data_IF_203391366116
#
_entry.id   IF_203391366116
#
_cell.length_a   1.000
_cell.length_b   1.000
_cell.length_c   1.000
_cell.angle_alpha   90.00
_cell.angle_beta   90.00
_cell.angle_gamma   90.00
#
_symmetry.space_group_name_H-M   'P 1'
#
loop_
_entity.id
_entity.type
_entity.pdbx_description
1 polymer ?
#
# COMPACT_ATOMS: atom_id res chain seq x y z
N UNK A 1 -19.74 6.53 7.40
CA UNK A 1 -19.24 6.93 5.46
C UNK A 1 -20.58 6.92 4.97
N UNK A 2 -20.79 8.09 4.22
CA UNK A 2 -21.99 7.58 2.96
C UNK A 2 -22.27 6.49 1.74
N UNK A 3 -22.58 5.40 1.82
CA UNK A 3 -22.62 4.45 0.43
C UNK A 3 -21.51 3.58 0.53
N UNK A 4 -22.02 2.42 -0.56
CA UNK A 4 -20.77 1.30 -0.65
C UNK A 4 -19.64 2.10 -2.02
N UNK A 5 -18.21 1.73 -1.60
CA UNK A 5 -17.53 2.31 -2.38
C UNK A 5 -16.67 1.25 -3.53
N UNK A 6 -16.26 1.38 -4.48
CA UNK A 6 -15.27 0.09 -5.41
C UNK A 6 -13.97 0.82 -4.86
N UNK A 7 -13.58 -0.71 -4.41
CA UNK A 7 -11.93 -0.80 -3.43
C UNK A 7 -11.34 -1.58 -4.45
N UNK A 8 -10.36 -1.10 -4.88
CA UNK A 8 -8.92 -2.07 -5.50
C UNK A 8 -7.70 -2.04 -4.70
N UNK A 9 -7.20 -2.95 -4.67
CA UNK A 9 -6.10 -3.19 -3.68
C UNK A 9 -5.38 -4.34 -4.08
N UNK A 10 -3.91 -4.35 -4.58
CA UNK A 10 -2.74 -4.96 -4.81
C UNK A 10 -1.97 -5.32 -3.92
N UNK A 11 -1.85 -6.95 -4.03
CA UNK A 11 -1.52 -7.65 -3.60
C UNK A 11 -2.37 -8.30 -1.99
N UNK A 12 -3.16 -8.50 -2.47
CA UNK A 12 -4.59 -8.42 -1.23
C UNK A 12 -4.75 -10.18 -0.62
N UNK A 13 -3.83 -10.84 -1.48
CA UNK A 13 -3.99 -12.52 -0.74
C UNK A 13 -3.02 -12.69 0.71
N UNK A 14 -2.26 -11.75 1.37
CA UNK A 14 -2.01 -12.30 2.45
C UNK A 14 -1.62 -10.91 3.26
N UNK A 15 -0.86 -10.79 4.47
CA UNK A 15 -0.72 -9.88 5.00
C UNK A 15 -1.28 -8.69 5.68
N UNK A 16 -0.87 -7.61 5.40
CA UNK A 16 -1.37 -6.42 5.61
C UNK A 16 -2.59 -5.71 4.19
N UNK A 17 -2.27 -6.26 2.78
CA UNK A 17 -2.94 -6.12 2.26
C UNK A 17 -4.78 -6.91 2.13
N UNK A 18 -4.50 -8.33 2.83
CA UNK A 18 -5.19 -9.20 2.86
C UNK A 18 -6.41 -8.34 4.24
N UNK A 19 -5.49 -7.67 5.13
CA UNK A 19 -6.47 -7.16 6.23
C UNK A 19 -7.12 -6.05 5.57
N UNK A 20 -6.57 -4.98 5.22
CA UNK A 20 -7.46 -4.47 4.71
C UNK A 20 -8.42 -4.53 4.03
N UNK A 21 -8.25 -5.82 2.96
CA UNK A 21 -9.35 -6.41 2.32
C UNK A 21 -10.47 -6.53 2.81
N UNK A 22 -10.12 -7.16 3.89
CA UNK A 22 -11.70 -7.50 4.98
C UNK A 22 -12.01 -6.37 6.11
N UNK A 23 -11.18 -5.49 6.22
CA UNK A 23 -11.42 -4.19 6.63
C UNK A 23 -12.76 -3.18 5.94
N UNK A 24 -12.29 -3.32 5.02
CA UNK A 24 -12.77 -2.74 3.56
C UNK A 24 -14.43 -3.29 3.54
N UNK A 25 -14.41 -4.56 3.42
CA UNK A 25 -15.96 -5.60 3.56
C UNK A 25 -16.30 -5.55 4.32
N UNK A 26 -16.20 -5.53 5.72
CA UNK A 26 -16.51 -5.38 7.39
C UNK A 26 -17.28 -3.79 7.23
N UNK A 27 -16.71 -3.21 6.46
CA UNK A 27 -17.47 -1.72 6.39
C UNK A 27 -18.14 -1.77 5.25
N UNK A 28 -18.66 -2.80 4.61
CA UNK A 28 -19.51 -2.68 3.60
C UNK A 28 -19.18 -2.50 1.85
N UNK A 29 -17.88 -1.72 1.66
CA UNK A 29 -17.65 -1.80 0.28
C UNK A 29 -17.21 -2.60 -0.42
N UNK A 30 -17.43 -2.74 -1.95
CA UNK A 30 -17.45 -3.49 -2.96
C UNK A 30 -15.65 -3.76 -2.95
N UNK A 31 -14.96 -4.55 -2.63
CA UNK A 31 -13.54 -5.17 -2.89
C UNK A 31 -13.04 -5.73 -3.63
N UNK A 32 -12.00 -5.26 -4.83
CA UNK A 32 -11.18 -6.40 -5.38
C UNK A 32 -9.84 -6.27 -5.22
N UNK A 33 -9.27 -7.69 -5.15
CA UNK A 33 -7.81 -7.38 -4.91
C UNK A 33 -7.14 -8.17 -5.78
N UNK A 34 -5.80 -7.73 -5.78
CA UNK A 34 -5.09 -8.53 -7.29
C UNK A 34 -4.34 -9.67 -6.48
N UNK A 35 -4.27 -10.44 -7.05
CA UNK A 35 -3.01 -11.25 -6.57
C UNK A 35 -2.30 -11.96 -7.79
N UNK A 36 -1.18 -12.67 -7.80
CA UNK A 36 -0.18 -13.38 -8.45
C UNK A 36 -1.08 -14.72 -8.75
N UNK A 37 -1.35 -15.40 -7.25
CA UNK A 37 -1.75 -16.80 -7.40
C UNK A 37 -2.68 -16.99 -6.08
N UNK A 38 -3.35 -18.23 -5.77
CA UNK A 38 -4.44 -18.03 -4.79
C UNK A 38 -5.33 -17.19 -4.77
N UNK A 39 -6.13 -16.53 -3.77
CA UNK A 39 -7.44 -15.81 -3.38
C UNK A 39 -7.06 -15.04 -2.36
N UNK A 40 -8.46 -13.86 -2.49
CA UNK A 40 -8.30 -13.09 -1.69
C UNK A 40 -9.11 -13.23 -0.09
N UNK A 41 -9.54 -12.93 1.01
CA UNK A 41 -10.48 -12.40 1.81
C UNK A 41 -11.76 -13.35 1.01
N UNK A 42 -12.64 -13.69 1.44
CA UNK A 42 -13.87 -13.92 1.64
C UNK A 42 -14.21 -12.67 1.34
N UNK A 43 -15.73 -12.76 0.11
CA UNK A 43 -16.60 -11.42 -0.22
C UNK A 43 -16.13 -10.25 -1.45
N UNK A 44 -14.51 -10.61 -1.49
CA UNK A 44 -14.20 -9.86 -2.55
C UNK A 44 -13.77 -10.68 -3.88
N UNK A 45 -13.58 -9.89 -4.70
CA UNK A 45 -13.58 -10.05 -5.93
C UNK A 45 -11.55 -10.39 -6.28
N UNK A 46 -11.03 -11.94 -6.47
CA UNK A 46 -9.93 -11.73 -6.81
C UNK A 46 -9.76 -11.92 -8.24
N UNK A 47 -8.42 -10.85 -8.68
CA UNK A 47 -7.98 -10.83 -10.26
C UNK A 47 -6.87 -10.77 -10.38
N UNK A 48 -6.71 -12.10 -11.12
CA UNK A 48 -4.93 -12.23 -11.24
C UNK A 48 -4.15 -11.22 -12.18
N UNK A 49 -3.71 -10.05 -11.59
CA UNK A 49 -2.44 -9.34 -11.76
C UNK A 49 -0.89 -9.61 -11.36
N UNK A 50 0.07 -8.83 -12.41
CA UNK A 50 1.06 -8.64 -11.79
C UNK A 50 1.41 -6.92 -12.42
N UNK A 51 1.73 -6.49 -11.31
CA UNK A 51 2.04 -5.01 -11.26
C UNK A 51 3.64 -4.67 -12.22
N UNK A 52 3.98 -5.51 -12.37
CA UNK A 52 5.51 -5.63 -13.68
C UNK A 52 4.62 -5.62 -15.08
N UNK A 53 3.70 -6.42 -15.30
CA UNK A 53 2.81 -6.36 -16.32
C UNK A 53 1.60 -5.39 -16.75
N UNK A 54 1.73 -4.50 -17.79
CA UNK A 54 1.18 -3.49 -17.90
C UNK A 54 0.17 -4.52 -18.54
N UNK A 55 0.09 -4.95 -19.06
CA UNK A 55 -1.35 -5.95 -20.24
C UNK A 55 -2.11 -6.61 -18.77
N UNK A 56 -1.59 -7.35 -17.95
CA UNK A 56 -2.22 -7.86 -17.13
C UNK A 56 -2.67 -6.90 -16.31
N UNK A 57 -2.47 -5.75 -16.07
CA UNK A 57 -2.82 -4.51 -15.02
C UNK A 57 -4.28 -4.14 -15.65
N UNK A 58 -4.22 -3.90 -17.12
CA UNK A 58 -5.59 -3.07 -18.12
C UNK A 58 -6.43 -4.23 -17.81
N UNK A 59 -6.45 -5.67 -17.82
CA UNK A 59 -7.45 -6.54 -17.95
C UNK A 59 -8.27 -7.00 -16.38
N UNK A 60 -6.78 -6.74 -15.47
CA UNK A 60 -7.19 -6.88 -14.23
C UNK A 60 -8.38 -5.89 -13.78
N UNK A 61 -7.92 -4.36 -14.32
CA UNK A 61 -8.94 -2.87 -13.86
C UNK A 61 -9.78 -3.19 -14.76
N UNK A 62 -10.05 -3.67 -16.15
CA UNK A 62 -11.28 -3.97 -16.54
C UNK A 62 -12.55 -4.45 -16.18
N UNK A 63 -11.86 -6.01 -15.47
CA UNK A 63 -12.53 -6.74 -14.68
C UNK A 63 -12.99 -6.09 -13.88
N UNK A 64 -12.39 -5.59 -12.97
CA UNK A 64 -13.25 -4.90 -11.58
C UNK A 64 -14.13 -3.90 -12.03
N UNK A 65 -13.96 -3.30 -12.70
CA UNK A 65 -14.80 -2.21 -13.25
C UNK A 65 -15.70 -2.30 -13.94
N UNK A 66 -15.81 -3.51 -14.64
CA UNK A 66 -17.06 -4.31 -15.43
C UNK A 66 -18.17 -5.40 -13.93
N UNK A 67 -17.34 -5.39 -13.52
CA UNK A 67 -17.64 -6.82 -11.73
C UNK A 67 -18.65 -5.76 -10.97
N UNK A 68 -17.83 -4.62 -10.42
CA UNK A 68 -18.16 -3.92 -9.12
C UNK A 68 -18.66 -2.44 -9.56
N UNK A 69 -18.16 -2.10 -11.04
CA UNK A 69 -18.37 -0.77 -11.00
C UNK A 69 -16.81 0.12 -11.03
N UNK A 70 -17.25 1.18 -11.49
CA UNK A 70 -15.83 2.20 -11.48
C UNK A 70 -14.74 2.13 -10.44
N UNK A 71 -13.59 1.84 -10.15
CA UNK A 71 -12.65 1.99 -9.03
C UNK A 71 -12.49 3.62 -8.60
N UNK A 72 -13.12 3.71 -7.02
CA UNK A 72 -13.08 5.27 -6.41
C UNK A 72 -12.01 5.38 -5.16
N UNK A 73 -11.41 3.91 -4.83
CA UNK A 73 -10.33 3.78 -3.51
C UNK A 73 -8.96 2.78 -4.41
N UNK A 74 -8.31 3.35 -4.27
CA UNK A 74 -7.21 2.39 -4.79
C UNK A 74 -5.80 2.03 -3.87
N UNK A 75 -5.90 1.11 -2.90
CA UNK A 75 -4.99 0.74 -2.07
C UNK A 75 -3.65 -0.23 -2.84
N UNK A 76 -2.34 1.19 -3.44
CA UNK A 76 -1.33 0.14 -4.05
C UNK A 76 -0.06 -0.60 -2.37
N UNK A 77 -0.58 -1.65 -2.28
CA UNK A 77 0.18 -2.33 -1.34
C UNK A 77 1.13 -3.03 -1.72
N UNK A 78 0.99 -4.25 -2.95
CA UNK A 78 1.93 -4.87 -3.43
C UNK A 78 3.48 -4.48 -3.26
N UNK A 79 4.37 -5.15 -2.94
CA UNK A 79 5.48 -5.02 -2.60
C UNK A 79 6.24 -6.35 -2.42
N UNK A 80 7.56 -5.90 -2.63
CA UNK A 80 8.46 -7.11 -1.86
C UNK A 80 10.29 -6.33 -1.36
N UNK A 81 10.81 -7.14 -0.64
CA UNK A 81 12.06 -7.05 -0.06
C UNK A 81 12.98 -7.97 -1.19
N UNK A 82 14.31 -7.29 -0.82
CA UNK A 82 15.67 -7.95 -1.12
C UNK A 82 16.31 -7.32 -0.93
N UNK A 83 16.87 -7.95 0.73
CA UNK A 83 17.66 -7.41 1.61
C UNK A 83 19.36 -7.69 1.45
N UNK A 84 20.00 -7.22 1.31
CA UNK A 84 21.46 -6.92 1.10
C UNK A 84 22.74 -5.89 1.79
N UNK A 85 23.34 -6.17 2.25
CA UNK A 85 24.20 -5.11 2.28
C UNK A 85 24.63 -4.91 1.59
N UNK A 86 24.74 -2.93 1.05
CA UNK A 86 25.87 -2.55 -0.21
C UNK A 86 26.17 -3.35 -1.24
N UNK A 87 27.91 -3.66 -0.44
CA UNK A 87 28.51 -4.25 -1.17
C UNK A 87 28.28 -5.26 -1.62
N UNK A 88 26.87 -6.16 -1.17
CA UNK A 88 26.73 -7.62 -1.89
C UNK A 88 25.36 -7.54 -2.55
N UNK A 89 24.40 -5.90 -2.31
CA UNK A 89 23.48 -6.23 -3.24
C UNK A 89 23.80 -5.79 -4.71
N UNK A 90 23.25 -6.81 -5.71
CA UNK A 90 23.15 -7.08 -6.80
C UNK A 90 22.76 -5.91 -7.53
N UNK A 91 22.97 -5.15 -8.47
CA UNK A 91 21.83 -4.73 -9.68
C UNK A 91 20.51 -4.78 -9.55
N UNK A 92 20.61 -6.23 -10.17
CA UNK A 92 19.16 -6.88 -10.53
C UNK A 92 18.18 -6.88 -9.05
N UNK A 93 18.91 -7.09 -8.24
CA UNK A 93 17.68 -7.25 -6.67
C UNK A 93 17.75 -5.60 -5.74
N UNK A 94 18.70 -4.61 -6.67
CA UNK A 94 17.81 -3.09 -6.54
C UNK A 94 16.74 -3.18 -7.72
N UNK A 95 17.11 -3.02 -9.21
CA UNK A 95 16.13 -2.68 -9.59
C UNK A 95 14.72 -3.45 -9.65
N UNK A 96 14.89 -5.05 -9.44
CA UNK A 96 14.12 -5.64 -9.11
C UNK A 96 12.73 -5.18 -8.17
N UNK A 97 13.44 -4.31 -7.00
CA UNK A 97 12.50 -4.13 -5.57
C UNK A 97 12.10 -2.39 -6.61
N UNK A 98 13.20 -1.80 -7.17
CA UNK A 98 12.35 -0.30 -7.20
C UNK A 98 11.22 -0.67 -8.50
N UNK A 99 11.23 -1.67 -9.64
CA UNK A 99 10.55 -2.06 -10.85
C UNK A 99 9.09 -2.30 -10.12
N UNK A 100 9.29 -3.15 -9.27
CA UNK A 100 7.72 -3.78 -8.02
C UNK A 100 7.31 -2.60 -7.44
N UNK A 101 8.11 -2.05 -6.21
CA UNK A 101 7.94 -1.10 -5.67
C UNK A 101 7.06 0.27 -6.11
N UNK A 102 8.30 0.65 -7.05
CA UNK A 102 7.67 2.23 -7.61
C UNK A 102 7.38 2.40 -8.95
N UNK A 103 7.81 1.38 -9.69
CA UNK A 103 7.49 1.92 -11.26
C UNK A 103 5.67 0.89 -10.73
N UNK A 104 5.28 -0.43 -10.28
CA UNK A 104 4.28 -1.03 -10.25
C UNK A 104 3.09 -0.46 -9.99
N UNK A 105 3.73 0.39 -8.75
CA UNK A 105 3.07 0.96 -8.05
C UNK A 105 2.20 2.19 -9.11
N UNK A 106 3.60 3.06 -10.38
CA UNK A 106 2.86 3.73 -10.58
C UNK A 106 2.18 3.39 -11.57
N UNK A 107 2.11 2.21 -12.22
CA UNK A 107 1.48 1.33 -13.65
C UNK A 107 0.15 1.14 -13.00
N UNK A 108 0.15 1.09 -11.66
CA UNK A 108 -1.58 0.77 -11.13
C UNK A 108 -2.15 2.28 -11.05
N UNK A 109 -1.67 2.96 -10.14
CA UNK A 109 -2.13 4.51 -9.77
C UNK A 109 -2.74 5.09 -11.38
N UNK A 110 -1.64 5.55 -12.37
CA UNK A 110 -1.91 5.55 -13.65
C UNK A 110 -3.40 5.17 -14.29
N UNK A 111 -3.64 3.69 -14.04
CA UNK A 111 -4.99 3.31 -15.01
C UNK A 111 -6.07 3.65 -13.57
N UNK A 112 -5.71 3.06 -12.61
CA UNK A 112 -7.51 3.08 -11.38
C UNK A 112 -7.66 5.06 -11.62
N UNK A 113 -6.54 5.94 -11.59
CA UNK A 113 -6.91 7.34 -11.74
C UNK A 113 -8.03 7.53 -12.71
N UNK A 114 -8.19 7.08 -13.92
CA UNK A 114 -9.07 6.92 -15.26
C UNK A 114 -10.33 7.58 -14.54
N UNK A 115 -11.07 6.25 -14.13
CA UNK A 115 -12.45 6.41 -13.49
C UNK A 115 -12.42 7.58 -12.17
N UNK A 116 -11.33 7.47 -11.46
CA UNK A 116 -11.93 8.43 -10.48
C UNK A 116 -11.30 10.17 -11.38
N UNK A 117 -10.89 10.60 -12.07
CA UNK A 117 -10.75 11.47 -12.44
C UNK A 117 -12.08 11.98 -13.02
N UNK A 118 -12.88 10.80 -14.39
CA UNK A 118 -14.36 11.03 -14.81
C UNK A 118 -15.27 10.90 -13.69
N UNK A 119 -15.10 10.77 -12.37
CA UNK A 119 -16.27 10.70 -11.18
C UNK A 119 -16.24 11.91 -10.18
N UNK A 120 -14.97 12.88 -10.74
CA UNK A 120 -14.40 13.84 -9.71
C UNK A 120 -14.43 13.26 -7.91
N UNK A 121 -13.99 12.15 -8.06
CA UNK A 121 -13.80 11.41 -6.62
C UNK A 121 -12.98 10.24 -6.75
N UNK A 122 -12.06 10.02 -5.85
CA UNK A 122 -10.83 9.43 -5.72
C UNK A 122 -10.12 9.55 -3.79
N UNK A 123 -9.66 8.17 -3.55
CA UNK A 123 -8.69 7.90 -2.55
C UNK A 123 -7.67 7.09 -3.23
N UNK A 124 -6.26 7.42 -3.19
CA UNK A 124 -5.31 6.67 -3.33
C UNK A 124 -4.48 6.49 -2.28
N UNK A 125 -4.28 5.56 -1.67
CA UNK A 125 -3.51 4.84 -0.40
C UNK A 125 -2.11 4.33 -1.00
N UNK A 126 -1.14 5.03 -0.75
CA UNK A 126 0.14 4.44 -1.04
C UNK A 126 1.02 3.68 0.35
N UNK A 127 1.29 2.10 0.34
CA UNK A 127 1.61 1.63 1.17
C UNK A 127 3.13 1.75 1.51
N UNK A 128 3.39 2.93 1.79
CA UNK A 128 5.49 2.89 2.53
C UNK A 128 5.61 2.11 3.06
N UNK A 129 6.42 2.71 4.35
CA UNK A 129 7.40 2.02 5.24
C UNK A 129 8.21 3.25 6.50
N UNK A 130 8.00 2.74 7.21
CA UNK A 130 8.91 3.72 8.00
C UNK A 130 10.21 3.81 7.49
N UNK A 131 11.11 2.60 7.27
CA UNK A 131 12.51 2.30 6.42
C UNK A 131 12.09 3.32 5.78
N UNK A 132 11.32 3.85 4.57
CA UNK A 132 11.23 4.94 3.18
C UNK A 132 11.59 6.68 3.90
N UNK A 133 11.73 6.31 5.46
CA UNK A 133 11.73 7.70 5.95
C UNK A 133 13.04 7.68 7.02
N UNK A 134 13.41 6.60 7.49
CA UNK A 134 14.16 6.25 8.68
C UNK A 134 15.67 5.85 7.58
N UNK A 135 15.34 5.00 6.37
CA UNK A 135 16.55 4.36 6.17
C UNK A 135 16.75 2.97 7.25
N UNK A 136 17.50 1.77 6.47
CA UNK A 136 17.67 1.07 7.22
C UNK A 136 18.87 -0.37 6.79
N UNK A 137 19.94 -0.68 7.12
CA UNK A 137 20.89 -0.95 6.78
C UNK A 137 20.07 -2.63 5.80
N UNK A 138 21.15 -2.69 4.77
CA UNK A 138 20.54 -3.63 3.84
C UNK A 138 19.39 -3.53 3.41
N UNK A 139 18.89 -2.73 3.70
CA UNK A 139 17.84 -2.46 2.86
C UNK A 139 17.55 -1.02 1.88
N UNK A 140 18.63 -0.63 1.27
CA UNK A 140 19.02 0.61 0.05
C UNK A 140 18.23 0.70 -1.08
N UNK A 141 17.55 -0.47 -1.66
CA UNK A 141 16.50 -0.90 -2.42
C UNK A 141 15.19 -0.17 -2.16
N UNK A 142 14.75 -0.82 -1.04
CA UNK A 142 13.78 -0.76 -0.41
C UNK A 142 13.38 0.43 0.25
N UNK A 143 14.10 0.98 0.96
CA UNK A 143 14.03 2.32 1.27
C UNK A 143 13.75 3.42 0.44
N UNK A 144 14.67 3.41 -0.70
CA UNK A 144 14.92 4.22 -2.17
C UNK A 144 13.52 4.14 -2.52
N UNK A 145 12.65 2.48 -2.62
CA UNK A 145 11.52 2.61 -3.10
C UNK A 145 10.41 3.26 -2.49
N UNK A 146 10.24 2.96 -1.66
CA UNK A 146 9.18 3.36 -0.58
C UNK A 146 9.31 5.32 -0.02
N UNK A 147 10.63 5.45 0.00
CA UNK A 147 10.87 7.11 0.01
C UNK A 147 10.27 7.53 -1.51
N UNK A 148 10.64 6.97 -2.41
CA UNK A 148 9.65 7.49 -3.50
C UNK A 148 8.44 7.99 -3.57
N UNK A 149 7.23 7.27 -3.01
CA UNK A 149 5.82 7.17 -3.02
C UNK A 149 5.54 8.14 -1.88
N UNK A 150 6.09 9.01 -1.34
CA UNK A 150 6.26 10.26 -0.56
C UNK A 150 5.88 11.46 -1.73
N UNK A 151 7.31 11.39 -2.80
CA UNK A 151 7.38 12.39 -3.85
C UNK A 151 6.12 12.63 -4.84
N UNK A 152 5.34 10.73 -5.36
CA UNK A 152 4.49 10.18 -6.04
C UNK A 152 2.75 10.73 -5.42
N UNK A 153 2.89 10.36 -4.32
CA UNK A 153 1.69 11.36 -3.36
C UNK A 153 1.60 12.89 -3.60
N UNK A 154 2.46 13.57 -3.12
CA UNK A 154 2.40 14.92 -3.46
C UNK A 154 2.13 15.49 -4.51
N UNK A 155 2.71 14.89 -5.74
CA UNK A 155 2.82 15.23 -7.01
C UNK A 155 1.38 14.93 -7.65
N UNK A 156 0.67 13.47 -6.99
CA UNK A 156 -0.76 13.23 -7.52
C UNK A 156 -1.83 14.17 -6.85
N UNK A 157 -1.60 14.89 -5.71
CA UNK A 157 -2.16 15.40 -4.91
C UNK A 157 -2.21 16.96 -5.67
N UNK A 158 -1.40 17.47 -6.42
CA UNK A 158 -1.00 18.77 -7.14
C UNK A 158 -2.19 18.63 -8.30
N UNK A 159 -1.75 17.62 -8.97
CA UNK A 159 -2.26 17.32 -10.33
C UNK A 159 -3.77 17.25 -9.94
N UNK A 160 -4.30 16.55 -9.14
CA UNK A 160 -5.69 15.67 -8.97
C UNK A 160 -6.74 16.01 -8.14
N UNK A 161 -5.80 17.28 -7.14
CA UNK A 161 -6.68 17.88 -5.77
C UNK A 161 -8.04 18.24 -6.25
N UNK A 162 -7.71 19.07 -7.56
CA UNK A 162 -8.90 19.99 -8.12
C UNK A 162 -10.20 19.05 -8.60
N UNK A 163 -9.97 17.58 -9.07
CA UNK A 163 -10.96 16.65 -8.94
C UNK A 163 -11.62 16.00 -7.96
N UNK A 164 -11.32 16.38 -6.62
CA UNK A 164 -11.51 15.30 -5.46
C UNK A 164 -11.20 14.26 -4.97
N UNK A 165 -9.90 14.04 -5.75
CA UNK A 165 -9.00 13.32 -5.68
C UNK A 165 -8.03 13.42 -4.19
N UNK A 166 -8.06 12.50 -3.31
CA UNK A 166 -6.34 12.31 -2.41
C UNK A 166 -5.83 11.72 -2.30
N UNK A 167 -4.51 11.83 -2.25
CA UNK A 167 -3.13 10.52 -2.24
C UNK A 167 -2.32 10.81 -1.30
N UNK A 168 -2.29 9.85 -0.73
CA UNK A 168 -1.55 9.73 0.75
C UNK A 168 -0.73 8.83 1.07
N UNK A 169 0.40 8.63 1.55
CA UNK A 169 1.22 7.45 2.20
C UNK A 169 0.79 6.98 3.45
N UNK A 170 0.27 5.67 3.73
CA UNK A 170 0.12 5.43 4.89
C UNK A 170 1.79 3.96 5.25
N UNK A 171 1.85 4.55 6.19
CA UNK A 171 3.97 4.38 6.65
C UNK A 171 3.91 3.27 7.66
N UNK A 172 3.66 1.45 7.32
CA UNK A 172 3.85 0.72 8.46
C UNK A 172 5.11 0.73 9.00
N UNK A 173 5.43 0.54 10.52
CA UNK A 173 6.57 0.35 11.34
C UNK A 173 6.48 -1.24 11.29
N UNK A 174 7.06 -2.26 12.30
CA UNK A 174 6.90 -3.56 12.06
C UNK A 174 5.17 -4.10 12.88
N UNK A 175 5.02 -4.92 11.32
CA UNK A 175 3.83 -5.18 11.50
C UNK A 175 3.88 -7.09 12.08
N UNK A 176 3.08 -7.74 12.89
CA UNK A 176 2.64 -8.84 13.20
C UNK A 176 2.23 -9.76 11.59
N UNK A 177 3.35 -10.29 10.90
CA UNK A 177 3.24 -11.01 9.88
C UNK A 177 4.19 -12.24 9.65
N UNK A 178 3.26 -13.10 8.67
CA UNK A 178 4.68 -14.13 8.28
C UNK A 178 5.62 -13.45 8.30
N UNK A 179 6.50 -12.40 7.59
CA UNK A 179 7.74 -11.49 7.55
C UNK A 179 8.56 -11.19 8.76
N UNK A 180 7.53 -10.57 9.43
CA UNK A 180 8.23 -10.82 10.92
C UNK A 180 8.24 -11.76 11.76
N UNK A 181 7.47 -12.61 11.65
CA UNK A 181 7.54 -14.50 12.24
C UNK A 181 8.93 -14.82 11.89
N UNK A 182 9.31 -14.92 10.51
CA UNK A 182 10.42 -14.89 10.44
C UNK A 182 11.88 -14.62 10.94
N UNK A 183 11.50 -13.44 11.55
CA UNK A 183 12.89 -13.21 12.35
C UNK A 183 13.34 -13.97 13.98
N UNK A 184 14.98 -13.98 13.90
CA UNK A 184 14.72 -14.21 15.20
C UNK A 184 14.72 -13.90 16.57
N UNK A 185 14.67 -14.51 17.80
CA UNK A 185 14.38 -13.78 19.17
C UNK A 185 14.82 -13.09 19.53
N UNK A 186 16.70 -12.38 18.61
CA UNK A 186 17.02 -11.88 19.30
C UNK A 186 16.84 -10.37 18.03
N UNK A 187 16.82 -10.72 17.10
CA UNK A 187 16.18 -9.29 16.34
C UNK A 187 14.83 -8.76 16.48
N UNK A 188 13.85 -9.92 16.79
CA UNK A 188 12.27 -9.41 17.50
C UNK A 188 13.08 -8.42 18.66
N UNK A 189 13.77 -8.76 19.64
CA UNK A 189 13.49 -7.83 20.93
C UNK A 189 14.58 -6.70 20.68
N UNK A 190 15.65 -6.94 19.46
CA UNK A 190 16.04 -5.24 18.94
C UNK A 190 15.60 -4.32 18.31
N UNK A 191 14.30 -4.95 17.74
CA UNK A 191 13.51 -3.85 17.33
C UNK A 191 12.17 -3.59 18.12
N UNK A 192 12.32 -4.58 18.73
CA UNK A 192 10.70 -3.88 20.37
C UNK A 192 11.34 -3.31 21.04
N UNK A 193 12.69 -3.09 21.49
CA UNK A 193 13.22 -2.39 22.31
C UNK A 193 13.53 -0.35 21.72
N UNK A 194 13.66 -0.66 19.77
CA UNK A 194 13.30 0.78 19.49
C UNK A 194 11.88 1.52 19.42
N UNK A 195 11.14 0.54 19.18
CA UNK A 195 9.68 0.96 18.97
C UNK A 195 8.84 1.57 20.41
N UNK A 196 8.57 2.68 20.42
CA UNK A 196 7.99 3.42 22.08
C UNK A 196 6.82 2.90 22.24
N UNK A 197 5.98 2.54 21.50
CA UNK A 197 4.45 1.49 21.95
C UNK A 197 5.14 0.02 22.34
N UNK A 198 6.51 -0.44 22.41
CA UNK A 198 6.98 -1.81 23.59
C UNK A 198 6.25 -3.05 22.43
N UNK A 199 5.98 -2.56 21.56
CA UNK A 199 5.02 -3.84 20.27
C UNK A 199 5.29 -3.72 19.08
N UNK A 200 5.36 -4.84 18.45
CA UNK A 200 4.29 -4.90 17.01
C UNK A 200 2.71 -4.29 16.77
N UNK A 201 2.95 -4.01 15.66
CA UNK A 201 1.50 -3.69 15.04
C UNK A 201 0.57 -4.82 14.54
N UNK A 202 -0.25 -4.92 14.79
CA UNK A 202 -1.29 -5.67 14.11
C UNK A 202 -2.00 -5.32 12.69
N UNK A 203 -1.48 -6.63 11.61
CA UNK A 203 -2.50 -5.85 10.17
C UNK A 203 -3.45 -5.70 10.13
N UNK A 204 -4.62 -5.37 11.27
CA UNK A 204 -6.14 -4.63 11.39
C UNK A 204 -5.47 -3.25 11.92
N UNK A 205 -4.49 -2.92 12.34
CA UNK A 205 -4.66 -1.57 13.17
C UNK A 205 -3.90 -0.62 11.21
N UNK A 206 -3.40 -1.77 10.90
CA UNK A 206 -3.04 -0.68 9.51
C UNK A 206 -3.72 -0.64 8.95
N UNK A 207 -4.80 -1.48 8.53
CA UNK A 207 -6.34 -1.53 7.74
C UNK A 207 -7.44 -0.52 8.41
N UNK A 208 -7.53 0.33 9.87
CA UNK A 208 -8.25 1.11 9.81
C UNK A 208 -8.04 2.10 9.97
N UNK A 209 -6.49 2.36 9.77
CA UNK A 209 -6.09 3.80 9.26
C UNK A 209 -6.30 4.11 7.70
N UNK A 210 -5.93 2.95 6.60
CA UNK A 210 -6.54 3.00 5.05
C UNK A 210 -8.03 2.99 5.41
N UNK A 211 -8.67 2.67 6.13
CA UNK A 211 -9.92 2.51 5.43
C UNK A 211 -10.66 4.15 6.44
N UNK A 212 -10.20 4.86 7.53
CA UNK A 212 -10.49 5.97 7.79
C UNK A 212 -10.16 7.26 6.87
N UNK A 213 -8.47 7.17 6.35
CA UNK A 213 -7.75 8.06 5.33
C UNK A 213 -8.55 7.74 3.82
N UNK A 214 -9.42 7.05 3.42
CA UNK A 214 -10.47 6.49 2.21
C UNK A 214 -11.80 7.01 2.29
N UNK A 215 -12.03 7.63 3.99
CA UNK A 215 -13.17 7.98 4.21
C UNK A 215 -13.30 10.00 3.70
N UNK A 216 -14.82 10.12 3.83
CA UNK A 216 -15.24 11.42 3.37
C UNK A 216 -15.06 12.56 4.66
N UNK A 217 -14.33 12.27 6.02
CA UNK A 217 -13.54 12.44 7.11
C UNK A 217 -12.38 12.63 7.19
N UNK A 218 -11.45 12.36 6.14
CA UNK A 218 -10.56 12.65 5.72
C UNK A 218 -10.35 13.01 4.10
N UNK A 219 -11.07 13.94 3.81
CA UNK A 219 -11.14 14.48 2.31
C UNK A 219 -10.23 15.93 2.13
N UNK A 220 -9.82 16.00 3.49
CA UNK A 220 -9.00 17.37 3.79
C UNK A 220 -7.54 16.71 3.66
N UNK A 221 -6.97 15.69 3.93
CA UNK A 221 -6.03 14.82 4.12
C UNK A 221 -5.35 14.55 2.54
N UNK A 222 -4.61 15.10 2.25
CA UNK A 222 -3.92 14.78 0.99
C UNK A 222 -2.64 15.03 0.56
N UNK A 223 -1.79 14.20 0.13
CA UNK A 223 0.14 14.84 0.45
C UNK A 223 0.22 14.39 1.37
N UNK A 224 0.15 13.70 2.37
CA UNK A 224 0.51 12.94 3.84
C UNK A 224 1.35 11.97 3.69
N UNK A 225 2.01 11.75 4.83
CA UNK A 225 2.58 10.57 5.25
C UNK A 225 1.74 10.26 6.54
N UNK A 226 1.46 9.54 6.75
CA UNK A 226 0.77 8.39 7.73
C UNK A 226 1.63 7.54 8.63
N UNK A 227 2.46 7.94 9.52
CA UNK A 227 3.21 6.86 9.76
C UNK A 227 2.28 5.84 11.03
N UNK A 228 2.25 4.69 10.80
CA UNK A 228 1.81 3.70 11.70
C UNK A 228 2.64 2.58 12.15
N UNK A 229 3.26 3.15 13.21
CA UNK A 229 4.63 2.48 13.42
C UNK A 229 4.93 2.54 15.23
N UNK A 230 3.68 2.93 16.12
CA UNK A 230 4.11 2.89 17.19
C UNK A 230 5.01 4.27 18.11
N UNK A 231 5.33 4.75 17.07
CA UNK A 231 6.57 5.99 17.68
C UNK A 231 7.81 5.64 16.92
N UNK A 232 8.20 4.27 16.36
CA UNK A 232 9.84 4.38 15.31
C UNK A 232 10.11 5.18 15.10
N UNK A 233 9.47 6.03 14.18
CA UNK A 233 9.48 7.08 13.05
C UNK A 233 9.41 8.75 13.43
N UNK A 234 9.15 8.72 14.82
CA UNK A 234 9.19 10.20 14.91
C UNK A 234 10.43 11.21 14.91
N UNK A 235 9.89 11.95 14.67
CA UNK A 235 10.96 13.32 14.46
C UNK A 235 11.36 13.55 12.48
N UNK A 236 10.75 13.10 11.59
CA UNK A 236 10.44 13.70 10.37
C UNK A 236 9.41 14.36 9.90
#
# INVERSE_FOLDING_TARGET
MTGSRVVLITGGNRGIGYAIAEEFIAAGHKVAVTVRSGSGPEGCLAVKADVLDAASLDAAIAEVERSLGPIEILVANAGITKDALLMRMSDEDFEQVIDTNLNGVFRVVKRATKSMIKQRYGRVLLIGSVVGLLGSPGQINYSASKSALVGMARSLTRELGGRGITANVVAPGFIDTDMTAALSDEQQKDYLSRIPAGRFATPAEVAKVCLWLASDDASYISGAVVPVDGGLGMGH
#
